data_IF_382832306956
#
_entry.id   IF_382832306956
#
_cell.length_a   1.000
_cell.length_b   1.000
_cell.length_c   1.000
_cell.angle_alpha   90.00
_cell.angle_beta   90.00
_cell.angle_gamma   90.00
#
_symmetry.space_group_name_H-M   'P 1'
#
loop_
_entity.id
_entity.type
_entity.pdbx_description
1 polymer ?
#
# COMPACT_ATOMS: atom_id res chain seq x y z
N UNK A 1 29.92 18.25 -8.02
CA UNK A 1 29.06 17.02 -8.20
C UNK A 1 28.03 17.34 -6.82
N UNK A 2 27.34 18.50 -6.30
CA UNK A 2 26.93 19.08 -5.19
C UNK A 2 25.43 18.77 -5.16
N UNK A 3 24.97 18.57 -6.27
CA UNK A 3 23.59 19.06 -6.51
C UNK A 3 22.79 17.75 -6.75
N UNK A 4 23.23 16.70 -5.71
CA UNK A 4 22.04 15.39 -5.95
C UNK A 4 21.61 15.00 -4.81
N UNK A 5 21.93 16.03 -3.93
CA UNK A 5 21.50 15.36 -2.21
C UNK A 5 21.79 14.34 -1.82
N UNK A 6 21.70 13.52 -1.04
CA UNK A 6 21.38 12.23 -0.32
C UNK A 6 20.06 11.42 -0.20
N UNK A 7 20.23 10.41 -0.04
CA UNK A 7 18.75 9.08 0.50
C UNK A 7 19.89 8.20 0.97
N UNK A 8 19.04 8.36 2.03
CA UNK A 8 18.80 7.24 3.11
C UNK A 8 19.17 5.87 2.79
N UNK A 9 19.42 4.99 2.97
CA UNK A 9 19.61 3.43 2.61
C UNK A 9 19.88 2.59 3.70
N UNK A 10 18.71 2.14 3.63
CA UNK A 10 18.52 0.77 5.09
C UNK A 10 18.99 -0.24 5.19
N UNK A 11 19.97 -0.87 6.13
CA UNK A 11 21.13 -1.87 6.08
C UNK A 11 20.21 -3.08 5.93
N UNK A 12 18.73 -3.26 6.67
CA UNK A 12 17.90 -4.09 6.57
C UNK A 12 17.46 -4.99 5.20
N UNK A 13 17.62 -3.84 3.94
CA UNK A 13 16.97 -4.05 2.41
C UNK A 13 17.61 -5.26 2.05
N UNK A 14 19.39 -5.73 2.21
CA UNK A 14 19.94 -6.31 1.75
C UNK A 14 19.26 -8.10 1.90
N UNK A 15 18.82 -7.81 3.21
CA UNK A 15 18.14 -9.55 3.72
C UNK A 15 16.24 -9.26 4.29
N UNK A 16 15.78 -8.42 3.05
CA UNK A 16 14.35 -8.14 3.05
C UNK A 16 13.56 -9.42 2.61
N UNK A 17 12.49 -9.89 2.91
CA UNK A 17 12.27 -11.03 2.58
C UNK A 17 11.70 -11.00 1.16
N UNK A 18 10.83 -9.67 0.84
CA UNK A 18 10.56 -9.10 -0.53
C UNK A 18 11.56 -10.02 -0.99
N UNK A 19 12.69 -9.74 -1.26
CA UNK A 19 14.09 -10.23 -2.58
C UNK A 19 14.46 -11.32 -2.32
N UNK A 20 14.91 -11.90 -2.83
CA UNK A 20 15.62 -13.17 -3.41
C UNK A 20 17.11 -12.99 -3.51
N UNK A 21 17.30 -11.84 -4.57
CA UNK A 21 18.71 -11.61 -4.94
C UNK A 21 18.97 -10.32 -4.59
N UNK A 22 20.04 -10.04 -4.25
CA UNK A 22 20.92 -8.84 -4.15
C UNK A 22 21.24 -8.12 -5.19
N UNK A 23 20.53 -8.36 -6.51
CA UNK A 23 20.03 -7.42 -7.84
C UNK A 23 18.83 -7.04 -7.40
N UNK A 24 18.02 -8.05 -6.86
CA UNK A 24 16.71 -6.78 -6.52
C UNK A 24 16.59 -5.99 -5.29
N UNK A 25 16.87 -6.34 -4.97
CA UNK A 25 17.44 -5.56 -3.51
C UNK A 25 17.85 -4.10 -4.02
N UNK A 26 19.20 -4.39 -5.07
CA UNK A 26 19.87 -3.10 -5.95
C UNK A 26 18.79 -2.74 -6.91
N UNK A 27 17.91 -3.20 -7.08
CA UNK A 27 16.99 -2.51 -8.43
C UNK A 27 15.88 -1.61 -7.31
N UNK A 28 15.79 -2.25 -5.77
CA UNK A 28 14.54 -1.16 -4.91
C UNK A 28 15.43 0.41 -4.43
N UNK A 29 17.12 -0.18 -4.32
CA UNK A 29 17.47 0.73 -3.78
C UNK A 29 17.81 1.69 -4.76
N UNK A 30 17.73 1.50 -5.88
CA UNK A 30 17.83 2.49 -7.69
C UNK A 30 16.20 2.88 -7.58
N UNK A 31 14.83 2.65 -7.14
CA UNK A 31 13.79 3.31 -6.96
C UNK A 31 13.51 4.18 -5.88
N UNK A 32 14.10 3.81 -4.46
CA UNK A 32 14.29 4.89 -3.88
C UNK A 32 14.92 5.80 -3.82
N UNK A 33 15.95 5.76 -4.30
CA UNK A 33 16.94 6.93 -4.71
C UNK A 33 16.85 7.22 -6.48
N UNK A 34 15.72 7.20 -6.71
CA UNK A 34 15.45 8.23 -8.03
C UNK A 34 13.70 8.31 -7.83
N UNK A 35 13.35 7.93 -7.32
CA UNK A 35 12.04 8.66 -6.83
C UNK A 35 12.21 9.89 -6.46
N UNK A 36 10.90 10.78 -6.83
CA UNK A 36 10.97 12.66 -6.32
C UNK A 36 11.08 12.67 -5.27
N UNK A 37 12.13 13.59 -4.91
CA UNK A 37 11.95 14.13 -3.06
C UNK A 37 11.21 15.09 -3.45
N UNK A 38 10.96 15.64 -4.54
CA UNK A 38 9.93 17.09 -4.50
C UNK A 38 8.68 16.87 -5.42
N UNK A 39 7.67 17.14 -6.06
CA UNK A 39 6.96 17.34 -6.59
C UNK A 39 8.04 17.60 -8.42
N UNK A 40 7.62 16.88 -9.52
CA UNK A 40 8.35 17.36 -10.45
C UNK A 40 8.18 17.19 -11.70
N UNK A 41 7.65 18.24 -12.67
CA UNK A 41 7.22 17.46 -13.57
C UNK A 41 8.20 17.12 -15.02
N UNK A 42 7.64 16.04 -15.10
CA UNK A 42 8.63 15.45 -16.29
C UNK A 42 8.17 15.43 -18.07
N UNK A 43 9.20 16.24 -19.12
CA UNK A 43 8.65 16.37 -19.70
C UNK A 43 8.71 14.46 -20.51
N UNK A 44 8.08 13.61 -20.91
CA UNK A 44 8.01 12.42 -21.93
C UNK A 44 7.62 13.19 -22.86
N UNK A 45 8.62 12.15 -24.41
CA UNK A 45 7.83 11.99 -26.08
C UNK A 45 6.31 12.17 -25.75
N UNK A 46 5.41 11.35 -24.89
CA UNK A 46 4.46 11.39 -24.90
C UNK A 46 3.68 12.35 -24.48
N UNK A 47 3.95 13.15 -23.29
CA UNK A 47 3.73 14.12 -22.54
C UNK A 47 3.99 14.81 -21.62
N UNK A 48 3.26 15.62 -21.09
CA UNK A 48 4.03 15.75 -19.70
C UNK A 48 3.59 15.09 -18.71
N UNK A 49 4.45 14.52 -17.56
CA UNK A 49 4.03 13.88 -16.41
C UNK A 49 4.31 14.84 -15.41
N UNK A 50 3.32 14.53 -14.26
CA UNK A 50 3.45 15.18 -13.22
C UNK A 50 3.84 13.78 -12.02
N UNK A 51 4.58 14.15 -11.37
CA UNK A 51 5.23 13.30 -10.05
C UNK A 51 5.14 14.00 -9.06
N UNK A 52 4.23 13.10 -8.18
CA UNK A 52 4.80 13.44 -6.46
C UNK A 52 5.77 13.26 -6.00
N UNK A 53 5.88 13.94 -4.70
CA UNK A 53 7.01 13.11 -3.69
C UNK A 53 6.83 11.63 -3.72
N UNK A 54 7.77 10.60 -3.69
CA UNK A 54 8.19 9.23 -3.53
C UNK A 54 7.56 8.31 -4.88
N UNK A 55 7.49 9.53 -6.21
CA UNK A 55 6.70 8.63 -7.22
C UNK A 55 7.70 8.69 -8.48
N UNK A 56 8.12 7.67 -8.74
CA UNK A 56 8.85 7.46 -10.56
C UNK A 56 8.29 7.18 -11.45
N UNK A 57 8.29 7.55 -12.42
CA UNK A 57 7.91 7.33 -14.08
C UNK A 57 9.16 5.61 -14.80
N UNK A 58 8.62 4.50 -14.59
CA UNK A 58 9.42 3.73 -15.00
C UNK A 58 8.88 3.10 -16.21
N UNK A 59 9.60 2.84 -17.55
CA UNK A 59 9.22 1.72 -18.20
C UNK A 59 10.09 0.60 -17.84
N UNK A 60 8.74 -0.52 -18.11
CA UNK A 60 9.43 -2.25 -17.97
C UNK A 60 10.60 -2.37 -18.63
N UNK A 61 10.75 -2.04 -19.82
CA UNK A 61 11.84 -2.24 -21.45
C UNK A 61 13.09 -1.77 -20.49
N UNK A 62 13.10 -0.31 -19.65
CA UNK A 62 14.12 -0.32 -20.03
C UNK A 62 14.79 0.19 -18.72
N UNK A 63 14.65 -0.07 -17.40
CA UNK A 63 15.14 -1.14 -16.41
C UNK A 63 15.36 -2.44 -16.50
N UNK A 64 14.48 -3.34 -17.22
CA UNK A 64 15.22 -4.78 -17.47
C UNK A 64 16.37 -5.05 -18.38
N UNK A 65 16.92 -3.75 -19.26
CA UNK A 65 17.70 -3.49 -19.87
C UNK A 65 18.80 -2.86 -18.94
N UNK A 66 18.83 -1.97 -18.23
CA UNK A 66 19.63 -1.12 -17.37
C UNK A 66 20.62 -2.39 -16.10
N UNK A 67 19.31 -3.26 -15.78
CA UNK A 67 19.42 -4.30 -14.92
C UNK A 67 20.05 -5.46 -15.63
N UNK A 68 20.22 -6.17 -17.06
CA UNK A 68 20.35 -6.95 -17.96
C UNK A 68 19.46 -7.36 -17.12
N UNK A 69 17.86 -7.47 -17.00
CA UNK A 69 17.30 -9.12 -16.58
C UNK A 69 16.28 -9.23 -17.55
N UNK A 70 15.69 -10.01 -17.12
CA UNK A 70 14.37 -10.73 -18.37
C UNK A 70 13.17 -9.80 -17.73
N UNK A 71 12.26 -9.11 -18.53
CA UNK A 71 11.34 -8.12 -18.75
C UNK A 71 9.71 -9.10 -17.99
N UNK A 72 10.03 -10.16 -17.90
CA UNK A 72 9.32 -11.25 -16.74
C UNK A 72 10.00 -11.17 -15.52
N UNK A 73 11.00 -11.20 -15.24
CA UNK A 73 11.59 -11.15 -14.37
C UNK A 73 11.54 -9.50 -13.00
N UNK A 74 11.42 -8.74 -14.02
CA UNK A 74 11.66 -7.21 -13.39
C UNK A 74 9.76 -6.84 -13.09
N UNK A 75 9.05 -7.97 -13.97
CA UNK A 75 7.41 -7.90 -13.81
C UNK A 75 7.43 -8.55 -12.33
N UNK A 76 7.97 -9.67 -11.98
CA UNK A 76 7.72 -10.22 -11.04
C UNK A 76 8.29 -9.75 -9.52
N UNK A 77 9.65 -9.12 -9.72
CA UNK A 77 10.00 -7.93 -8.67
C UNK A 77 8.71 -7.15 -8.60
N UNK A 78 8.29 -6.60 -9.23
CA UNK A 78 7.33 -5.13 -8.96
C UNK A 78 5.91 -6.07 -8.65
N UNK A 79 5.52 -7.07 -8.66
CA UNK A 79 4.41 -7.62 -8.60
C UNK A 79 4.51 -8.47 -6.93
N UNK A 80 5.60 -8.73 -6.61
CA UNK A 80 5.94 -9.22 -5.18
C UNK A 80 6.22 -7.62 -4.23
N UNK A 81 6.58 -6.47 -5.00
CA UNK A 81 7.02 -5.25 -4.23
C UNK A 81 5.00 -5.18 -3.90
N UNK A 82 4.59 -5.34 -5.21
CA UNK A 82 2.78 -4.49 -4.12
C UNK A 82 2.09 -5.46 -3.41
N UNK A 83 2.48 -6.79 -3.64
CA UNK A 83 1.61 -7.83 -2.71
C UNK A 83 2.38 -7.42 -0.96
N UNK A 84 3.93 -7.17 -1.01
CA UNK A 84 4.22 -6.34 0.20
C UNK A 84 4.01 -4.90 0.46
N UNK A 85 3.18 -4.81 0.03
CA UNK A 85 2.52 -3.27 -0.05
C UNK A 85 3.95 -1.98 0.57
N UNK A 86 4.96 -2.32 -0.79
CA UNK A 86 6.09 -1.40 -0.84
C UNK A 86 5.52 -0.26 -1.56
N UNK A 87 5.10 -0.63 -3.06
CA UNK A 87 4.44 -0.22 -3.45
C UNK A 87 3.11 0.07 -4.22
N UNK A 88 2.85 1.14 -5.10
CA UNK A 88 1.28 0.96 -5.60
C UNK A 88 1.68 1.08 -7.12
N UNK A 89 1.26 0.74 -8.28
CA UNK A 89 1.63 1.23 -9.35
C UNK A 89 0.31 1.85 -10.27
N UNK A 90 0.35 2.89 -10.78
CA UNK A 90 -0.76 3.74 -11.31
C UNK A 90 -0.28 3.91 -12.91
N UNK A 91 -1.00 3.34 -13.73
CA UNK A 91 -0.61 3.50 -15.33
C UNK A 91 -1.73 4.58 -15.87
N UNK A 92 -2.81 4.99 -14.86
CA UNK A 92 -4.03 5.76 -15.01
C UNK A 92 -3.34 6.97 -15.08
N UNK A 93 -2.91 8.07 -16.01
CA UNK A 93 -2.29 9.42 -16.26
C UNK A 93 -2.31 9.62 -17.52
N UNK A 94 -2.43 10.81 -17.53
CA UNK A 94 -2.42 11.66 -19.10
C UNK A 94 -1.70 11.40 -20.30
N UNK A 95 -0.01 10.51 -20.23
CA UNK A 95 1.07 9.77 -21.20
C UNK A 95 0.96 8.36 -20.55
N UNK A 96 -0.23 7.46 -21.08
CA UNK A 96 -0.31 5.47 -20.74
C UNK A 96 0.92 5.08 -21.40
N UNK A 97 1.48 6.17 -22.73
CA UNK A 97 2.44 5.58 -23.25
C UNK A 97 4.13 5.49 -23.25
N UNK A 98 3.98 6.19 -21.75
CA UNK A 98 5.32 7.17 -21.26
C UNK A 98 5.33 6.14 -20.56
N UNK A 99 5.46 5.30 -19.90
CA UNK A 99 5.31 4.49 -18.53
C UNK A 99 4.37 4.08 -17.54
N UNK A 100 5.14 3.62 -16.86
CA UNK A 100 4.09 3.19 -15.42
C UNK A 100 4.75 4.32 -13.97
N UNK A 101 3.26 4.85 -13.33
CA UNK A 101 4.17 5.41 -12.31
C UNK A 101 4.30 4.56 -11.14
N UNK A 102 5.27 4.81 -10.29
CA UNK A 102 5.19 4.01 -9.36
C UNK A 102 4.85 4.88 -8.01
N UNK A 103 4.73 4.61 -6.97
CA UNK A 103 3.89 4.99 -5.54
C UNK A 103 4.78 3.93 -5.18
N UNK A 104 5.83 4.84 -4.13
CA UNK A 104 6.67 4.18 -2.92
C UNK A 104 5.77 5.02 -1.82
N UNK A 105 5.36 3.33 -0.79
CA UNK A 105 3.93 3.83 -0.05
C UNK A 105 4.14 4.39 0.82
N UNK A 106 5.62 3.86 1.60
CA UNK A 106 6.34 4.56 3.17
C UNK A 106 7.83 5.28 2.84
N UNK A 107 7.55 6.16 1.43
CA UNK A 107 8.90 6.75 0.85
C UNK A 107 9.34 8.08 1.97
N UNK A 108 7.68 8.95 2.49
CA UNK A 108 8.04 9.77 3.60
C UNK A 108 8.98 9.42 4.48
N UNK A 109 8.83 8.24 5.28
CA UNK A 109 9.18 7.52 6.72
C UNK A 109 10.80 7.08 6.17
N UNK A 110 11.19 6.17 5.14
CA UNK A 110 12.24 5.98 4.34
C UNK A 110 13.49 7.50 3.67
N UNK A 111 12.68 8.77 3.63
CA UNK A 111 13.38 9.30 2.70
C UNK A 111 13.24 11.49 3.70
N UNK A 112 12.13 11.28 4.60
CA UNK A 112 12.08 12.36 5.74
C UNK A 112 13.30 13.16 6.17
N UNK A 113 13.76 13.85 5.95
CA UNK A 113 15.02 14.69 6.99
C UNK A 113 13.99 15.47 8.16
N UNK A 114 14.02 15.01 9.41
CA UNK A 114 13.82 15.59 10.27
C UNK A 114 14.73 16.22 10.32
N UNK A 115 14.75 18.26 10.20
CA UNK A 115 14.69 19.22 9.64
C UNK A 115 14.47 19.24 11.27
N UNK A 116 15.41 19.17 12.52
CA UNK A 116 15.46 19.90 13.66
C UNK A 116 15.19 21.63 13.37
N UNK A 117 13.65 22.07 13.29
CA UNK A 117 13.83 23.41 13.03
C UNK A 117 13.63 23.88 14.74
N UNK A 118 15.02 24.60 14.87
CA UNK A 118 15.88 25.71 15.22
C UNK A 118 14.59 26.55 16.21
N UNK A 119 13.19 26.05 15.98
CA UNK A 119 12.27 26.84 17.04
C UNK A 119 10.81 25.98 17.80
N UNK A 120 11.48 25.50 18.92
CA UNK A 120 10.83 25.29 19.83
C UNK A 120 11.54 25.08 21.13
N UNK A 121 11.58 26.19 22.24
CA UNK A 121 11.86 26.56 23.39
C UNK A 121 11.39 25.93 24.69
N UNK A 122 11.38 24.56 24.27
CA UNK A 122 10.88 23.71 25.63
C UNK A 122 11.37 22.40 25.59
N UNK A 123 13.29 22.00 25.69
CA UNK A 123 13.50 21.13 27.22
C UNK A 123 14.76 21.26 27.05
N UNK A 124 15.78 22.08 27.90
CA UNK A 124 16.82 22.39 28.20
C UNK A 124 17.73 20.81 28.99
N UNK A 125 18.73 20.60 27.87
CA UNK A 125 20.15 20.61 28.88
C UNK A 125 19.71 18.96 30.17
N UNK A 126 20.88 17.90 29.03
CA UNK A 126 21.57 17.37 29.88
C UNK A 126 22.73 17.47 28.99
N UNK A 127 23.88 18.24 29.32
CA UNK A 127 25.36 18.50 28.87
C UNK A 127 25.86 17.40 29.43
N UNK A 128 26.63 16.61 29.13
CA UNK A 128 27.87 16.20 29.58
C UNK A 128 29.19 15.85 28.45
N UNK A 129 29.41 16.38 28.49
CA UNK A 129 31.13 16.72 26.95
C UNK A 129 32.05 15.70 27.33
N UNK A 130 33.05 15.14 27.11
CA UNK A 130 33.70 14.35 27.30
C UNK A 130 35.24 14.52 27.89
N UNK A 131 35.97 13.89 28.62
CA UNK A 131 36.93 13.91 29.03
C UNK A 131 38.12 13.45 28.19
N UNK A 132 38.83 14.17 27.34
CA UNK A 132 40.03 13.98 26.39
C UNK A 132 41.12 14.11 27.34
N UNK A 133 42.16 13.28 27.90
CA UNK A 133 42.96 13.02 28.01
C UNK A 133 43.79 11.93 28.77
N UNK A 134 45.13 11.41 27.94
CA UNK A 134 46.23 10.75 28.12
C UNK A 134 46.09 9.46 28.34
N UNK A 135 46.24 8.12 27.44
CA UNK A 135 47.92 7.62 27.41
C UNK A 135 47.88 6.53 26.89
N UNK A 136 48.87 6.80 25.85
CA UNK A 136 49.94 5.75 24.73
C UNK A 136 50.28 4.85 25.52
N UNK A 137 49.93 3.85 25.24
CA UNK A 137 51.37 2.31 25.46
C UNK A 137 50.73 1.44 24.56
N UNK A 138 52.14 0.94 23.67
CA UNK A 138 52.37 0.14 22.58
C UNK A 138 51.80 -1.45 22.73
N UNK A 139 51.58 -2.61 22.30
CA UNK A 139 52.11 -3.99 21.78
C UNK A 139 50.39 -4.80 21.75
N UNK A 140 50.77 -5.46 20.45
CA UNK A 140 49.62 -6.75 20.53
C UNK A 140 50.30 -8.05 20.99
N UNK A 141 50.04 -9.02 21.03
CA UNK A 141 49.50 -9.51 19.97
C UNK A 141 48.30 -10.88 20.22
N UNK A 142 47.89 -11.28 19.56
CA UNK A 142 46.70 -12.60 19.02
C UNK A 142 46.46 -13.02 20.30
N UNK A 143 44.97 -13.66 19.65
CA UNK A 143 44.38 -14.71 20.57
C UNK A 143 43.16 -15.38 19.99
N UNK A 144 43.70 -16.61 19.35
CA UNK A 144 42.46 -17.36 18.25
C UNK A 144 41.84 -17.90 19.91
N UNK A 145 40.39 -18.35 19.11
CA UNK A 145 39.52 -18.99 20.52
C UNK A 145 37.94 -19.12 19.64
N UNK A 146 37.70 -20.43 18.73
CA UNK A 146 36.59 -20.78 18.19
C UNK A 146 35.79 -21.49 19.23
N UNK A 147 34.57 -21.43 19.08
CA UNK A 147 33.49 -22.41 20.18
C UNK A 147 32.39 -21.69 20.47
N UNK A 148 31.00 -22.45 20.29
CA UNK A 148 30.52 -23.87 19.63
C UNK A 148 29.31 -23.38 18.76
N UNK A 149 28.98 -24.24 18.10
CA UNK A 149 27.77 -24.43 17.66
C UNK A 149 26.61 -24.96 18.42
N UNK A 150 25.61 -24.20 18.16
CA UNK A 150 24.14 -25.69 18.79
C UNK A 150 22.99 -25.15 17.34
N UNK A 151 23.38 -26.16 16.48
CA UNK A 151 22.14 -26.70 16.20
C UNK A 151 20.91 -26.89 17.10
N UNK A 152 19.80 -26.15 16.49
CA UNK A 152 18.29 -26.54 17.03
C UNK A 152 17.48 -27.01 16.24
N UNK A 153 16.82 -27.93 15.47
CA UNK A 153 15.65 -28.51 15.20
C UNK A 153 14.68 -27.58 15.56
N UNK A 154 14.11 -26.91 14.68
CA UNK A 154 12.70 -26.77 14.91
C UNK A 154 11.42 -27.58 13.42
N UNK A 155 10.95 -28.00 13.63
CA UNK A 155 9.43 -28.57 13.05
C UNK A 155 8.69 -28.03 13.33
N UNK A 156 7.48 -28.24 12.36
CA UNK A 156 6.03 -27.81 12.34
C UNK A 156 5.45 -27.82 13.91
N UNK A 157 4.38 -26.98 13.67
CA UNK A 157 3.77 -27.12 15.05
C UNK A 157 3.39 -25.51 15.31
N UNK A 158 2.13 -25.24 15.78
CA UNK A 158 1.39 -24.25 16.34
C UNK A 158 1.57 -24.28 17.47
N UNK A 159 1.53 -22.93 18.18
CA UNK A 159 1.09 -22.55 19.49
C UNK A 159 -0.71 -22.38 19.33
N UNK A 160 -1.03 -23.39 19.54
CA UNK A 160 -1.96 -22.83 20.90
C UNK A 160 -1.36 -23.18 22.19
N UNK A 161 -1.72 -22.08 22.73
CA UNK A 161 -1.03 -21.71 24.16
C UNK A 161 -0.90 -20.18 24.79
N UNK A 162 -2.07 -19.73 25.32
CA UNK A 162 -2.84 -19.02 26.26
C UNK A 162 -1.56 -18.34 26.32
N UNK A 163 -1.35 -16.83 25.80
CA UNK A 163 -0.71 -15.68 26.64
C UNK A 163 -1.77 -15.21 27.27
N UNK A 164 -2.30 -14.78 28.57
CA UNK A 164 -3.16 -14.31 29.27
C UNK A 164 -2.59 -12.79 29.05
N UNK A 165 -3.83 -12.10 28.70
CA UNK A 165 -3.73 -10.43 29.19
C UNK A 165 -4.16 -8.99 28.05
N UNK A 166 -3.91 -9.83 26.32
CA UNK A 166 -4.44 -9.22 25.26
C UNK A 166 -5.92 -8.81 25.47
N UNK A 167 -6.81 -7.92 25.85
CA UNK A 167 -8.21 -8.01 26.09
C UNK A 167 -7.91 -7.34 24.22
N UNK A 168 -8.83 -8.17 23.88
CA UNK A 168 -9.42 -7.46 22.21
C UNK A 168 -10.62 -6.81 22.38
N UNK A 169 -10.54 -6.27 21.46
CA UNK A 169 -11.70 -5.28 21.74
C UNK A 169 -12.94 -5.77 20.50
N UNK A 170 -12.44 -6.54 19.57
CA UNK A 170 -13.33 -7.50 18.64
C UNK A 170 -11.88 -8.95 18.01
N UNK A 171 -13.17 -9.57 18.53
CA UNK A 171 -12.81 -11.48 18.44
C UNK A 171 -13.67 -12.14 18.11
N UNK A 172 -12.99 -12.64 16.98
CA UNK A 172 -13.78 -13.93 16.06
C UNK A 172 -12.77 -15.12 15.97
N UNK A 173 -13.09 -15.87 15.13
CA UNK A 173 -12.62 -17.24 14.56
C UNK A 173 -11.32 -16.66 14.01
N UNK A 174 -11.45 -16.02 13.20
CA UNK A 174 -10.09 -15.04 12.08
C UNK A 174 -9.75 -13.84 12.57
N UNK A 175 -10.59 -13.59 12.36
CA UNK A 175 -10.39 -11.60 12.68
C UNK A 175 -10.29 -11.68 14.23
N UNK A 176 -8.96 -11.33 14.91
CA UNK A 176 -8.93 -10.95 16.22
C UNK A 176 -8.08 -9.57 16.47
N UNK A 177 -8.88 -8.63 16.69
CA UNK A 177 -8.07 -7.01 16.74
C UNK A 177 -8.23 -6.46 18.17
N UNK A 178 -7.23 -6.16 18.69
CA UNK A 178 -6.56 -5.13 19.94
C UNK A 178 -7.05 -3.85 19.95
N UNK A 179 -7.30 -3.01 21.03
CA UNK A 179 -8.07 -2.17 20.85
C UNK A 179 -7.29 -0.79 20.65
N UNK A 180 -6.34 -0.85 20.37
CA UNK A 180 -5.48 -0.02 19.87
C UNK A 180 -5.93 -0.49 18.20
N UNK A 181 -5.67 -1.61 18.23
CA UNK A 181 -5.95 -1.43 15.72
C UNK A 181 -7.31 -0.81 15.68
N UNK A 182 -8.54 -1.94 16.78
CA UNK A 182 -10.00 -1.76 16.60
C UNK A 182 -10.09 0.09 16.18
N UNK A 183 -9.38 0.96 17.23
CA UNK A 183 -9.62 2.32 17.35
C UNK A 183 -8.61 2.67 16.44
N UNK A 184 -7.98 2.87 16.17
CA UNK A 184 -6.97 2.57 14.54
C UNK A 184 -7.93 2.27 13.22
N UNK A 185 -8.61 1.45 12.65
CA UNK A 185 -9.43 1.36 11.80
C UNK A 185 -10.62 1.68 11.84
N UNK A 186 -11.44 2.00 13.47
CA UNK A 186 -12.75 3.08 13.04
C UNK A 186 -12.04 4.85 12.42
N UNK A 187 -10.93 5.08 12.77
CA UNK A 187 -10.21 6.57 12.42
C UNK A 187 -10.21 6.12 10.94
N UNK A 188 -9.56 5.15 10.44
CA UNK A 188 -9.37 4.95 8.84
C UNK A 188 -10.74 4.84 8.05
N UNK A 189 -11.69 4.42 8.78
CA UNK A 189 -12.99 3.75 8.38
C UNK A 189 -14.17 5.25 8.59
N UNK A 190 -14.26 6.20 8.79
CA UNK A 190 -15.34 7.33 9.44
C UNK A 190 -16.60 6.94 9.32
N UNK A 191 -16.71 6.86 7.51
CA UNK A 191 -18.01 6.44 7.12
C UNK A 191 -19.15 4.82 7.58
N UNK A 192 -18.30 4.36 7.98
CA UNK A 192 -18.60 2.84 7.98
C UNK A 192 -19.18 2.89 9.80
N UNK A 193 -18.08 3.66 10.52
CA UNK A 193 -18.71 3.72 11.76
C UNK A 193 -19.55 4.92 11.84
N UNK A 194 -20.01 6.25 11.45
CA UNK A 194 -20.77 6.99 11.02
C UNK A 194 -22.12 6.22 10.99
N UNK A 195 -22.07 5.22 10.32
CA UNK A 195 -23.30 4.36 10.27
C UNK A 195 -23.62 3.55 10.92
N UNK A 196 -22.71 2.87 11.45
CA UNK A 196 -22.72 1.79 12.66
C UNK A 196 -22.62 0.55 11.71
N UNK A 197 -22.15 0.39 10.91
CA UNK A 197 -21.51 -0.27 9.98
C UNK A 197 -20.26 -1.25 10.16
N UNK A 198 -19.70 -0.78 10.83
CA UNK A 198 -18.40 -1.33 11.29
C UNK A 198 -18.28 -2.73 11.60
N UNK A 199 -18.68 -2.67 12.87
CA UNK A 199 -18.64 -4.00 13.12
C UNK A 199 -18.87 -5.09 12.35
N UNK A 200 -20.65 -5.12 11.74
CA UNK A 200 -21.09 -5.72 10.69
C UNK A 200 -20.24 -5.83 9.68
N UNK A 201 -19.66 -5.51 9.31
CA UNK A 201 -18.34 -5.35 7.92
C UNK A 201 -17.19 -6.05 8.55
N UNK A 202 -16.87 -6.03 10.19
CA UNK A 202 -15.58 -6.74 9.90
C UNK A 202 -15.98 -8.50 10.38
N UNK A 203 -17.80 -8.63 11.05
CA UNK A 203 -18.13 -10.26 10.84
C UNK A 203 -18.27 -10.79 9.49
N UNK A 204 -18.96 -10.12 8.85
CA UNK A 204 -18.99 -10.52 7.36
C UNK A 204 -17.50 -10.90 6.66
N UNK A 205 -16.79 -10.01 6.70
CA UNK A 205 -15.56 -10.31 6.79
C UNK A 205 -14.50 -11.40 7.35
N UNK A 206 -15.03 -11.65 8.29
CA UNK A 206 -14.62 -13.29 8.96
C UNK A 206 -15.39 -14.49 8.46
N UNK A 207 -16.48 -14.39 8.58
CA UNK A 207 -17.21 -15.35 7.77
C UNK A 207 -16.74 -15.60 6.36
N UNK A 208 -16.48 -14.95 5.40
CA UNK A 208 -15.93 -15.16 4.32
C UNK A 208 -13.98 -16.02 4.48
N UNK A 209 -13.38 -16.06 5.29
CA UNK A 209 -12.51 -16.42 5.61
C UNK A 209 -12.73 -18.14 6.49
N UNK A 210 -14.50 -18.08 6.84
CA UNK A 210 -14.62 -19.46 7.33
C UNK A 210 -14.78 -20.45 6.41
N UNK A 211 -15.05 -19.74 5.12
CA UNK A 211 -15.54 -20.95 3.87
C UNK A 211 -14.40 -21.66 3.30
N UNK A 212 -14.48 -22.98 3.19
CA UNK A 212 -13.15 -23.36 2.78
C UNK A 212 -12.69 -23.34 2.00
N UNK A 213 -12.95 -22.43 1.13
CA UNK A 213 -12.09 -22.12 -0.37
C UNK A 213 -10.96 -20.93 -0.08
N UNK A 214 -11.26 -20.44 1.57
CA UNK A 214 -10.29 -18.88 1.88
C UNK A 214 -9.46 -19.49 3.03
N UNK A 215 -9.56 -21.27 3.65
CA UNK A 215 -8.79 -21.03 4.77
C UNK A 215 -7.25 -20.70 4.17
N UNK A 216 -6.62 -21.45 3.11
CA UNK A 216 -5.08 -20.68 3.22
C UNK A 216 -4.88 -19.13 3.28
N UNK A 217 -5.88 -18.57 3.65
CA UNK A 217 -5.73 -17.00 3.31
C UNK A 217 -6.07 -16.53 5.09
N UNK A 218 -6.04 -17.53 5.89
CA UNK A 218 -6.40 -16.91 6.91
C UNK A 218 -5.45 -16.36 7.75
N UNK A 219 -3.89 -17.22 7.41
CA UNK A 219 -2.65 -16.75 7.98
C UNK A 219 -2.27 -15.53 7.95
N UNK A 220 -2.66 -14.47 6.90
CA UNK A 220 -2.17 -13.17 6.39
C UNK A 220 -3.50 -12.57 6.55
N UNK A 221 -4.52 -12.50 7.56
CA UNK A 221 -5.70 -12.29 7.52
C UNK A 221 -5.78 -10.35 7.45
N UNK A 222 -4.76 -9.66 8.39
CA UNK A 222 -4.85 -8.71 9.39
C UNK A 222 -4.96 -7.43 8.26
N UNK A 223 -3.88 -7.16 7.18
CA UNK A 223 -3.66 -6.25 5.88
C UNK A 223 -5.10 -6.26 5.13
N UNK A 224 -5.16 -7.45 4.64
CA UNK A 224 -6.44 -7.80 3.41
C UNK A 224 -7.78 -7.60 4.16
N UNK A 225 -8.02 -8.08 5.56
CA UNK A 225 -9.15 -7.25 6.29
C UNK A 225 -9.16 -5.84 6.09
N UNK A 226 -8.37 -5.45 6.49
CA UNK A 226 -7.78 -3.57 6.68
C UNK A 226 -8.22 -2.79 5.58
N UNK A 227 -7.69 -3.32 4.40
CA UNK A 227 -7.82 -2.73 2.70
C UNK A 227 -9.48 -3.13 2.63
N UNK A 228 -9.97 -4.22 2.91
CA UNK A 228 -11.11 -4.55 2.73
C UNK A 228 -12.43 -3.53 3.34
N UNK A 229 -11.95 -2.89 4.77
CA UNK A 229 -12.57 -2.31 5.31
C UNK A 229 -12.80 -0.73 4.64
N UNK A 230 -11.07 -0.34 4.07
CA UNK A 230 -10.98 0.74 3.72
C UNK A 230 -12.25 1.16 2.73
N UNK A 231 -12.33 -0.08 1.45
CA UNK A 231 -12.54 -0.09 0.19
C UNK A 231 -14.42 -0.16 0.39
N UNK A 232 -14.58 -1.08 1.38
CA UNK A 232 -16.05 -0.49 2.07
C UNK A 232 -16.55 1.26 2.42
N UNK A 233 -15.68 1.74 3.30
CA UNK A 233 -16.31 2.64 3.58
C UNK A 233 -15.87 3.85 2.20
N UNK A 234 -15.31 3.21 1.65
CA UNK A 234 -15.34 4.19 0.45
C UNK A 234 -16.89 4.14 -0.17
N UNK A 235 -16.84 2.85 -0.64
CA UNK A 235 -18.22 2.19 -1.00
C UNK A 235 -19.57 3.20 0.04
N UNK A 236 -19.67 3.41 1.07
CA UNK A 236 -20.26 3.71 1.67
C UNK A 236 -20.40 5.02 1.62
N UNK A 237 -19.27 5.84 1.90
CA UNK A 237 -19.25 7.24 1.27
C UNK A 237 -19.77 7.46 -0.12
N UNK A 238 -18.94 7.19 -1.29
CA UNK A 238 -20.07 7.08 -2.54
C UNK A 238 -21.22 6.91 -2.46
N UNK A 239 -21.78 5.90 -1.43
CA UNK A 239 -23.18 5.74 -1.52
C UNK A 239 -23.90 6.64 -0.95
N UNK A 240 -23.62 7.19 -0.27
CA UNK A 240 -24.54 8.24 0.65
C UNK A 240 -24.21 9.37 0.22
N UNK A 241 -23.49 10.06 -0.56
CA UNK A 241 -23.30 10.99 -2.00
C UNK A 241 -24.06 10.70 -2.85
N UNK A 242 -24.29 9.80 -3.77
CA UNK A 242 -25.47 9.61 -3.99
C UNK A 242 -26.94 9.59 -3.71
N UNK A 243 -27.21 9.32 -2.73
CA UNK A 243 -28.50 9.53 -1.74
C UNK A 243 -28.99 11.03 -1.76
N UNK A 244 -27.74 11.87 -1.38
CA UNK A 244 -28.21 13.46 -0.57
C UNK A 244 -28.40 14.15 -2.28
N UNK A 245 -27.32 13.59 -3.60
CA UNK A 245 -27.30 14.56 -4.45
C UNK A 245 -28.68 14.06 -5.47
N UNK A 246 -29.67 13.32 -5.25
CA UNK A 246 -30.78 13.44 -6.44
C UNK A 246 -31.99 15.19 -6.08
N UNK A 247 -31.13 15.93 -6.74
CA UNK A 247 -32.23 16.56 -7.19
C UNK A 247 -33.05 16.03 -7.84
N UNK A 248 -34.49 16.44 -8.03
CA UNK A 248 -35.74 16.42 -8.61
C UNK A 248 -35.39 15.82 -10.37
N UNK A 249 -35.44 14.32 -11.02
CA UNK A 249 -35.57 14.51 -12.20
C UNK A 249 -36.58 15.32 -12.89
N UNK A 250 -36.10 16.22 -13.68
CA UNK A 250 -37.29 17.03 -14.92
C UNK A 250 -38.39 15.58 -15.26
N UNK A 251 -39.23 15.97 -15.15
CA UNK A 251 -39.93 15.55 -15.42
C UNK A 251 -40.19 15.56 -17.46
N UNK A 252 -40.81 14.31 -17.72
CA UNK A 252 -40.49 14.50 -19.24
C UNK A 252 -41.64 15.32 -19.68
N UNK A 253 -41.79 16.27 -20.92
CA UNK A 253 -42.78 16.79 -20.83
C UNK A 253 -43.51 15.94 -22.20
N UNK A 254 -45.05 15.87 -21.74
CA UNK A 254 -45.70 15.49 -23.04
C UNK A 254 -46.25 16.49 -23.42
N UNK A 255 -45.70 16.50 -24.93
CA UNK A 255 -45.83 17.40 -26.00
C UNK A 255 -46.94 16.35 -26.72
N UNK A 256 -48.03 16.55 -26.99
CA UNK A 256 -49.49 16.09 -27.79
C UNK A 256 -49.04 16.57 -29.36
N UNK A 257 -48.73 16.03 -30.21
CA UNK A 257 -49.52 15.73 -31.33
C UNK A 257 -49.99 15.14 -31.93
N UNK A 258 -51.57 15.61 -32.10
CA UNK A 258 -52.72 15.60 -32.34
C UNK A 258 -52.72 14.58 -34.28
N UNK A 259 -53.51 13.53 -33.95
CA UNK A 259 -53.95 13.96 -35.39
C UNK A 259 -53.26 12.63 -36.80
N UNK A 260 -53.54 11.98 -37.54
CA UNK A 260 -55.08 11.43 -37.83
C UNK A 260 -55.05 10.11 -38.33
N UNK A 261 -56.22 9.00 -38.21
CA UNK A 261 -56.66 7.68 -38.93
C UNK A 261 -56.93 8.10 -40.51
N UNK A 262 -56.91 7.69 -41.60
CA UNK A 262 -57.78 6.86 -42.29
C UNK A 262 -57.63 5.73 -42.29
N UNK A 263 -59.50 5.79 -42.67
CA UNK A 263 -59.94 4.42 -42.54
C UNK A 263 -60.04 3.69 -43.87
N UNK A 264 -60.21 2.23 -44.28
CA UNK A 264 -61.08 1.66 -44.75
C UNK A 264 -60.00 0.48 -46.52
N UNK A 265 -60.57 -0.74 -45.99
CA UNK A 265 -61.10 -1.56 -47.16
C UNK A 265 -59.65 -2.58 -47.12
N UNK A 266 -59.67 -4.01 -47.09
CA UNK A 266 -60.73 -4.72 -47.29
C UNK A 266 -59.84 -5.89 -47.82
N UNK A 267 -60.87 -6.88 -47.27
CA UNK A 267 -60.86 -8.57 -48.22
C UNK A 267 -60.13 -9.57 -47.25
N UNK A 268 -60.70 -10.51 -46.48
CA UNK A 268 -60.93 -11.88 -46.73
C UNK A 268 -59.86 -12.72 -47.03
N UNK A 269 -60.48 -13.31 -45.69
CA UNK A 269 -59.41 -14.75 -45.01
C UNK A 269 -59.51 -15.50 -46.52
N UNK A 270 -58.69 -17.02 -46.73
CA UNK A 270 -59.18 -18.22 -45.71
C UNK A 270 -57.69 -19.14 -45.48
N UNK A 271 -58.02 -19.68 -44.64
CA UNK A 271 -57.64 -21.07 -44.35
C UNK A 271 -56.64 -22.18 -45.24
N UNK A 272 -55.56 -22.45 -44.34
CA UNK A 272 -55.21 -23.93 -44.08
C UNK A 272 -54.32 -24.00 -43.01
#
# INVERSE_FOLDING_TARGET
MSDNGFTKSYRRRWNHPAFRDYVEAAVWAWMTDTAAWQPKRLASKFGPVNLERGQLLISERGIAKKFRMGRKAFRGILQRLVDEQMVVLNSNHPAPNAGTIVTIINYNKYQSHVMATDDDPTHRSGNCEPPENHLRTTSGPQGKGEKERKEEKKQEGAPDGATAGRAYAFERTTVRLTHQHYREWQKMCPTLVKLELFDGTLISRDQWYERPENIDKRKRWFYPTSNYMRTQDQKAAVALQTSSGRGRPAQPHWVGEDYIAPDLVGREAPFD
#
